data_IF_848005064878
#
_entry.id   IF_848005064878
#
_cell.length_a   1.000
_cell.length_b   1.000
_cell.length_c   1.000
_cell.angle_alpha   90.00
_cell.angle_beta   90.00
_cell.angle_gamma   90.00
#
_symmetry.space_group_name_H-M   'P 1'
#
loop_
_entity.id
_entity.type
_entity.pdbx_description
1 polymer ?
#
# COMPACT_ATOMS: atom_id res chain seq x y z
N UNK A 1 -25.34 11.30 -18.84
CA UNK A 1 -24.83 12.82 -19.08
C UNK A 1 -25.40 13.86 -17.85
N UNK A 2 -26.77 13.95 -17.58
CA UNK A 2 -27.49 14.61 -16.29
C UNK A 2 -26.80 13.76 -15.02
N UNK A 3 -27.17 13.04 -14.79
CA UNK A 3 -26.67 12.56 -13.18
C UNK A 3 -24.89 13.53 -12.98
N UNK A 4 -24.24 13.13 -14.13
CA UNK A 4 -22.69 13.31 -13.82
C UNK A 4 -22.75 15.49 -13.86
N UNK A 5 -23.27 15.84 -14.49
CA UNK A 5 -23.36 17.05 -14.53
C UNK A 5 -24.29 18.05 -13.37
N UNK A 6 -24.92 17.08 -12.76
CA UNK A 6 -26.05 17.11 -11.23
C UNK A 6 -23.91 16.88 -10.16
N UNK A 7 -23.46 15.83 -9.90
CA UNK A 7 -22.81 15.24 -8.85
C UNK A 7 -21.17 16.83 -9.21
N UNK A 8 -20.71 16.85 -11.02
CA UNK A 8 -19.97 17.66 -10.93
C UNK A 8 -20.15 19.52 -10.42
N UNK A 9 -22.21 19.69 -9.95
CA UNK A 9 -21.97 20.79 -9.65
C UNK A 9 -22.18 20.80 -7.84
N UNK A 10 -22.55 19.79 -7.01
CA UNK A 10 -22.01 19.93 -5.75
C UNK A 10 -20.88 20.25 -5.24
N UNK A 11 -21.25 21.39 -4.03
CA UNK A 11 -20.19 21.91 -2.81
C UNK A 11 -19.38 20.78 -2.15
N UNK A 12 -20.20 19.62 -1.65
CA UNK A 12 -20.00 18.34 -1.47
C UNK A 12 -20.45 17.42 -2.14
N UNK A 13 -19.64 15.97 -2.17
CA UNK A 13 -20.25 14.87 -2.62
C UNK A 13 -19.51 13.35 -1.92
N UNK A 14 -20.53 12.45 -1.35
CA UNK A 14 -20.29 11.75 -0.74
C UNK A 14 -19.77 10.50 -1.90
N UNK A 15 -18.48 10.05 -1.57
CA UNK A 15 -18.13 8.70 -2.48
C UNK A 15 -17.21 7.38 -1.34
N UNK A 16 -17.71 6.59 -2.29
CA UNK A 16 -16.39 5.75 -1.69
C UNK A 16 -15.09 4.94 -1.80
N UNK A 17 -14.66 4.85 -1.41
CA UNK A 17 -12.96 4.60 -2.48
C UNK A 17 -12.73 2.96 -1.83
N UNK A 18 -12.67 2.32 -3.16
CA UNK A 18 -12.41 0.51 -2.62
C UNK A 18 -11.39 0.24 -2.99
N UNK A 19 -10.50 -0.68 -2.05
CA UNK A 19 -8.85 -1.30 -2.63
C UNK A 19 -8.56 -2.27 -1.91
N UNK A 20 -8.06 -3.16 -3.07
CA UNK A 20 -7.33 -4.12 -2.37
C UNK A 20 -6.33 -4.49 -2.74
N UNK A 21 -5.18 -4.76 -1.31
CA UNK A 21 -3.92 -4.00 -1.57
C UNK A 21 -3.08 -5.41 -2.21
N UNK A 22 -1.84 -5.17 -2.48
CA UNK A 22 -0.69 -6.65 -2.87
C UNK A 22 -0.66 -7.54 -1.72
N UNK A 23 -0.64 -7.54 -0.65
CA UNK A 23 -0.96 -7.96 0.56
C UNK A 23 -2.12 -9.20 0.66
N UNK A 24 -3.05 -8.95 -0.01
CA UNK A 24 -4.24 -9.97 -0.11
C UNK A 24 -4.75 -10.44 0.88
N UNK A 25 -5.14 -9.20 1.50
CA UNK A 25 -5.66 -10.03 3.09
C UNK A 25 -7.08 -9.57 3.03
N UNK A 26 -7.57 -8.77 2.31
CA UNK A 26 -8.84 -8.26 2.01
C UNK A 26 -9.03 -6.84 1.20
N UNK A 27 -10.38 -6.53 1.39
CA UNK A 27 -10.94 -5.13 0.90
C UNK A 27 -11.03 -4.22 1.96
N UNK A 28 -10.42 -3.01 1.30
CA UNK A 28 -10.81 -1.63 2.52
C UNK A 28 -11.78 -0.65 1.74
N UNK A 29 -12.56 -0.51 2.24
CA UNK A 29 -13.74 0.70 2.11
C UNK A 29 -13.67 1.77 2.66
N UNK A 30 -13.70 2.85 2.01
CA UNK A 30 -14.24 4.15 3.07
C UNK A 30 -14.92 4.65 2.41
N UNK A 31 -16.34 5.27 3.23
CA UNK A 31 -17.03 6.50 2.92
C UNK A 31 -16.76 7.47 3.38
N UNK A 32 -16.87 8.83 2.33
CA UNK A 32 -16.15 10.00 2.75
C UNK A 32 -16.98 11.26 2.06
N UNK A 33 -16.94 11.55 2.74
CA UNK A 33 -17.56 13.27 2.73
C UNK A 33 -16.23 13.75 1.61
N UNK A 34 -16.27 14.37 0.50
CA UNK A 34 -15.03 15.15 -0.63
C UNK A 34 -16.09 16.99 -0.47
N UNK A 35 -15.22 17.61 -0.42
CA UNK A 35 -15.56 19.29 -0.08
C UNK A 35 -14.59 19.78 -1.05
N UNK A 36 -14.64 20.86 -2.13
CA UNK A 36 -14.06 21.48 -3.09
C UNK A 36 -13.23 20.56 -4.47
N UNK A 37 -12.55 21.00 -4.98
CA UNK A 37 -12.08 20.26 -6.56
C UNK A 37 -10.28 20.18 -6.45
N UNK A 38 -9.86 19.28 -7.10
CA UNK A 38 -8.59 19.55 -7.16
C UNK A 38 -7.44 19.80 -5.85
N UNK A 39 -7.14 20.57 -6.14
CA UNK A 39 -6.12 21.00 -4.58
C UNK A 39 -6.63 21.64 -3.87
N UNK A 40 -8.00 21.92 -4.20
CA UNK A 40 -8.69 22.68 -3.19
C UNK A 40 -9.89 21.91 -2.11
N UNK A 41 -9.65 20.23 -2.72
CA UNK A 41 -10.11 19.43 -1.62
C UNK A 41 -9.91 18.77 -0.85
N UNK A 42 -10.85 18.60 0.17
CA UNK A 42 -10.79 18.83 1.63
C UNK A 42 -11.99 17.19 1.77
N UNK A 43 -11.42 16.09 2.70
CA UNK A 43 -12.35 14.79 2.55
C UNK A 43 -11.94 14.34 4.21
N UNK A 44 -13.29 14.07 4.62
CA UNK A 44 -13.58 13.60 5.53
C UNK A 44 -14.38 12.26 5.75
N UNK A 45 -13.49 11.23 6.53
CA UNK A 45 -13.88 10.02 6.69
C UNK A 45 -15.04 10.20 7.51
N UNK A 46 -15.75 9.26 6.95
CA UNK A 46 -17.47 8.96 7.42
C UNK A 46 -17.36 7.32 8.04
N UNK A 47 -17.17 6.55 7.44
CA UNK A 47 -17.01 5.35 7.86
C UNK A 47 -15.59 4.29 7.27
N UNK A 48 -15.13 3.46 7.78
CA UNK A 48 -13.84 2.34 6.90
C UNK A 48 -14.44 1.40 7.93
N UNK A 49 -14.01 0.31 6.60
CA UNK A 49 -14.04 -1.16 7.21
C UNK A 49 -13.07 -1.85 6.16
N UNK A 50 -12.70 -2.47 6.71
CA UNK A 50 -12.01 -4.03 6.08
C UNK A 50 -12.36 -5.13 6.23
N UNK A 51 -12.90 -6.05 4.91
CA UNK A 51 -13.52 -6.87 4.87
C UNK A 51 -12.28 -8.00 4.26
N UNK A 52 -11.87 -9.31 5.21
CA UNK A 52 -11.06 -9.95 5.08
C UNK A 52 -11.22 -11.38 4.02
N UNK A 53 -10.70 -11.47 3.22
CA UNK A 53 -10.88 -12.24 2.20
C UNK A 53 -10.40 -13.96 3.02
N UNK A 54 -11.34 -14.67 2.90
CA UNK A 54 -11.33 -15.93 3.03
C UNK A 54 -9.70 -16.54 2.80
N UNK A 55 -9.31 -17.84 3.30
CA UNK A 55 -8.06 -18.36 2.94
C UNK A 55 -8.15 -18.61 1.10
N UNK A 56 -9.30 -19.67 0.93
CA UNK A 56 -9.78 -20.21 -0.29
C UNK A 56 -9.36 -18.85 -1.46
N UNK A 57 -9.93 -17.68 -0.99
CA UNK A 57 -10.25 -16.29 -1.61
C UNK A 57 -8.56 -15.89 -2.19
N UNK A 58 -7.78 -15.55 -1.45
CA UNK A 58 -6.49 -15.26 -0.89
C UNK A 58 -5.54 -16.21 -1.64
N UNK A 59 -5.69 -17.44 -1.30
CA UNK A 59 -4.81 -18.69 -2.29
C UNK A 59 -5.16 -18.60 -3.60
N UNK A 60 -6.68 -18.56 -4.23
CA UNK A 60 -6.63 -18.24 -5.27
C UNK A 60 -6.21 -17.31 -6.28
N UNK A 61 -6.11 -15.79 -5.23
CA UNK A 61 -5.83 -14.60 -6.21
C UNK A 61 -4.27 -14.89 -6.08
N UNK A 62 -3.08 -14.95 -4.96
CA UNK A 62 -1.96 -15.47 -5.35
C UNK A 62 -1.42 -16.24 -6.52
N UNK A 63 -2.35 -17.31 -7.21
CA UNK A 63 -2.18 -18.14 -7.98
C UNK A 63 -2.01 -17.54 -9.04
N UNK A 64 -2.93 -16.14 -9.49
CA UNK A 64 -3.12 -15.45 -10.86
C UNK A 64 -1.95 -15.19 -11.38
N UNK A 65 -0.59 -15.05 -10.68
CA UNK A 65 0.52 -15.10 -11.20
C UNK A 65 0.82 -15.74 -12.09
N UNK A 66 0.40 -17.14 -11.98
CA UNK A 66 0.78 -18.20 -13.10
C UNK A 66 -0.61 -19.07 -13.82
N UNK A 67 -1.27 -17.46 -13.42
CA UNK A 67 -2.73 -18.50 -14.21
C UNK A 67 -2.65 -18.36 -15.53
N UNK A 68 -3.91 -19.24 -15.87
CA UNK A 68 -4.44 -19.18 -17.45
C UNK A 68 -5.08 -18.21 -17.45
N UNK A 69 -5.25 -17.56 -18.92
CA UNK A 69 -6.50 -16.68 -19.16
C UNK A 69 -7.81 -16.10 -18.83
N UNK A 70 -8.01 -17.90 -18.54
CA UNK A 70 -9.54 -18.16 -18.31
C UNK A 70 -10.06 -17.69 -16.81
N UNK A 71 -8.51 -18.55 -16.06
CA UNK A 71 -9.18 -17.96 -14.21
C UNK A 71 -8.60 -16.60 -14.64
N UNK A 72 -8.00 -16.08 -14.96
CA UNK A 72 -7.83 -14.34 -14.44
C UNK A 72 -8.83 -13.89 -14.95
N UNK A 73 -9.38 -14.10 -15.89
CA UNK A 73 -10.86 -13.26 -16.70
C UNK A 73 -12.29 -13.71 -15.90
N UNK A 74 -12.03 -14.76 -15.60
CA UNK A 74 -13.38 -15.72 -14.29
C UNK A 74 -13.31 -14.87 -13.08
N UNK A 75 -11.79 -14.58 -12.68
CA UNK A 75 -11.50 -13.52 -11.03
C UNK A 75 -11.68 -12.34 -11.27
N UNK A 76 -11.43 -11.65 -12.36
CA UNK A 76 -11.80 -10.18 -12.73
C UNK A 76 -13.38 -10.22 -12.27
N UNK A 77 -14.55 -10.93 -12.89
CA UNK A 77 -16.02 -11.02 -12.49
C UNK A 77 -15.65 -10.94 -10.77
N UNK A 78 -15.49 -12.21 -10.38
CA UNK A 78 -15.39 -13.12 -9.30
C UNK A 78 -15.35 -11.59 -7.86
N UNK A 79 -14.11 -11.13 -8.11
CA UNK A 79 -13.68 -9.42 -7.28
C UNK A 79 -14.17 -8.58 -7.31
N UNK A 80 -15.07 -8.69 -8.59
CA UNK A 80 -16.17 -7.47 -8.72
C UNK A 80 -17.32 -7.76 -7.76
N UNK A 81 -17.84 -9.11 -7.98
CA UNK A 81 -18.81 -9.08 -6.95
C UNK A 81 -18.56 -9.07 -5.66
N UNK A 82 -17.31 -9.08 -4.94
CA UNK A 82 -17.01 -9.25 -3.61
C UNK A 82 -16.80 -8.08 -3.13
N UNK A 83 -16.55 -6.89 -4.59
CA UNK A 83 -16.12 -5.28 -3.92
C UNK A 83 -17.58 -4.52 -3.68
N UNK A 84 -18.41 -5.12 -5.14
CA UNK A 84 -19.64 -4.80 -4.59
C UNK A 84 -20.22 -4.95 -3.52
N UNK A 85 -20.06 -6.56 -2.63
CA UNK A 85 -20.92 -6.87 -1.87
C UNK A 85 -19.79 -6.15 -0.20
N UNK A 86 -19.13 -5.76 -0.93
CA UNK A 86 -18.23 -5.13 0.91
C UNK A 86 -18.63 -3.51 0.72
N UNK A 87 -18.97 -2.98 -1.12
CA UNK A 87 -19.29 -1.47 -0.48
C UNK A 87 -21.01 -1.84 0.26
N UNK A 88 -21.41 -2.56 -0.12
CA UNK A 88 -23.17 -2.25 0.43
C UNK A 88 -22.93 -2.80 1.66
N UNK A 89 -22.09 -3.86 2.29
CA UNK A 89 -22.21 -4.16 3.55
C UNK A 89 -22.05 -2.82 4.46
N UNK A 90 -20.89 -1.83 3.97
CA UNK A 90 -20.50 -0.44 5.00
C UNK A 90 -21.40 0.57 4.76
N UNK A 91 -21.64 0.53 3.42
CA UNK A 91 -23.41 1.37 3.55
C UNK A 91 -24.50 0.91 4.34
N UNK A 92 -24.32 -0.01 4.25
CA UNK A 92 -26.06 -0.53 5.35
C UNK A 92 -25.16 -0.53 6.80
N UNK A 93 -23.64 -0.67 7.35
CA UNK A 93 -23.43 -0.54 8.38
C UNK A 93 -23.82 1.21 8.85
N UNK A 94 -23.40 1.97 7.78
CA UNK A 94 -23.12 3.53 7.94
C UNK A 94 -24.41 4.01 7.73
N UNK A 95 -25.52 3.67 7.47
CA UNK A 95 -26.82 3.65 7.42
C UNK A 95 -26.83 4.89 6.00
N UNK A 96 -26.28 4.52 5.38
CA UNK A 96 -26.66 5.19 4.09
C UNK A 96 -27.24 3.98 2.76
N UNK A 97 -28.28 4.79 1.97
CA UNK A 97 -28.29 4.09 0.62
C UNK A 97 -27.57 4.50 -0.15
N UNK A 98 -27.35 3.68 -1.65
CA UNK A 98 -26.75 3.99 -2.55
C UNK A 98 -26.73 4.83 -3.19
N UNK A 99 -27.73 5.21 -3.20
CA UNK A 99 -28.39 6.36 -4.18
C UNK A 99 -28.44 7.91 -3.44
N UNK A 100 -27.59 7.86 -2.21
CA UNK A 100 -27.07 8.64 -1.60
C UNK A 100 -25.51 9.22 -2.47
N UNK A 101 -25.14 8.00 -2.40
CA UNK A 101 -23.54 7.97 -3.01
C UNK A 101 -23.51 8.71 -4.16
N UNK A 102 -22.53 9.38 -4.17
CA UNK A 102 -22.39 10.11 -5.81
C UNK A 102 -21.34 9.90 -6.75
N UNK A 103 -20.45 8.85 -6.05
CA UNK A 103 -19.45 7.90 -7.34
C UNK A 103 -18.98 6.81 -6.17
N UNK A 104 -18.52 5.73 -6.75
CA UNK A 104 -17.78 4.75 -6.40
C UNK A 104 -16.19 4.87 -7.25
N UNK A 105 -15.09 4.95 -6.23
CA UNK A 105 -13.60 4.93 -7.11
C UNK A 105 -13.04 3.48 -6.40
N UNK A 106 -13.03 3.05 -7.12
CA UNK A 106 -12.52 1.19 -7.18
C UNK A 106 -10.78 1.18 -7.88
N UNK A 107 -9.95 0.91 -7.25
CA UNK A 107 -8.71 0.24 -7.25
C UNK A 107 -8.76 -0.53 -7.64
N UNK A 108 -9.79 -1.87 -7.31
CA UNK A 108 -9.52 -3.37 -7.69
C UNK A 108 -7.96 -3.87 -7.06
N UNK A 109 -8.47 -4.73 -7.63
CA UNK A 109 -6.53 -6.13 -6.71
C UNK A 109 -5.98 -6.09 -7.82
N UNK A 110 -4.51 -5.82 -7.46
CA UNK A 110 -3.08 -5.86 -8.66
C UNK A 110 -2.88 -6.88 -8.51
N UNK A 111 -2.34 -7.38 -9.93
CA UNK A 111 -2.35 -9.17 -10.04
C UNK A 111 -1.26 -8.52 -10.41
N UNK A 112 -0.48 -7.58 -11.70
CA UNK A 112 0.28 -7.80 -12.18
C UNK A 112 0.59 -6.02 -11.94
N UNK A 113 2.67 -5.65 -12.14
CA UNK A 113 2.89 -4.10 -12.32
C UNK A 113 4.04 -4.74 -12.90
N UNK A 114 3.97 -4.00 -14.62
CA UNK A 114 5.52 -4.11 -14.69
C UNK A 114 5.55 -2.13 -15.09
N UNK A 115 7.10 -1.90 -14.82
CA UNK A 115 7.52 -0.68 -14.74
C UNK A 115 8.55 -0.40 -15.39
N UNK A 116 8.19 -1.03 -17.09
CA UNK A 116 9.17 -0.90 -18.25
C UNK A 116 10.90 -1.15 -17.68
N UNK A 117 11.09 -1.84 -17.10
CA UNK A 117 12.39 -2.10 -16.51
C UNK A 117 12.82 -3.60 -17.75
N UNK A 118 14.24 -3.60 -18.64
CA UNK A 118 14.60 -4.15 -19.24
C UNK A 118 13.87 -3.99 -20.64
N UNK A 119 13.60 -3.45 -20.89
CA UNK A 119 13.30 -2.94 -22.33
C UNK A 119 11.56 -3.19 -22.32
N UNK A 120 10.99 -3.28 -21.28
CA UNK A 120 9.66 -3.77 -22.02
C UNK A 120 8.42 -2.50 -21.41
N UNK A 121 7.76 -2.65 -22.08
CA UNK A 121 6.32 -1.50 -21.82
C UNK A 121 5.78 -1.36 -20.29
N UNK A 122 5.61 -0.05 -19.93
CA UNK A 122 4.99 0.24 -18.54
C UNK A 122 3.51 -0.41 -18.93
N UNK A 123 3.04 -1.09 -17.82
CA UNK A 123 1.76 -2.25 -18.25
C UNK A 123 1.35 -2.43 -16.62
N UNK A 124 0.44 -2.80 -16.67
CA UNK A 124 -0.48 -3.07 -15.16
C UNK A 124 -1.75 -3.60 -15.10
N UNK A 125 -1.84 -4.75 -14.54
CA UNK A 125 -3.50 -5.24 -14.65
C UNK A 125 -3.95 -5.46 -12.84
N UNK A 126 -4.97 -4.68 -12.72
CA UNK A 126 -5.80 -5.17 -11.42
C UNK A 126 -6.90 -5.49 -12.30
N UNK A 127 -7.71 -6.39 -11.24
CA UNK A 127 -8.94 -7.22 -11.64
C UNK A 127 -10.08 -6.37 -10.51
N UNK A 128 -11.09 -6.59 -10.67
CA UNK A 128 -12.30 -6.32 -9.72
C UNK A 128 -13.28 -5.59 -10.62
N UNK A 129 -14.57 -6.24 -11.82
CA UNK A 129 -14.63 -5.85 -12.93
C UNK A 129 -15.41 -4.06 -12.72
N UNK A 130 -15.14 -3.25 -12.71
CA UNK A 130 -15.83 -1.90 -12.75
C UNK A 130 -17.61 -2.20 -13.14
N UNK A 131 -18.07 -2.57 -13.97
CA UNK A 131 -19.58 -2.60 -14.45
C UNK A 131 -20.00 -3.53 -13.36
N UNK A 132 -19.82 -4.41 -12.90
CA UNK A 132 -20.34 -5.59 -12.05
C UNK A 132 -20.81 -4.40 -10.50
N UNK A 133 -19.79 -4.09 -10.31
CA UNK A 133 -19.77 -3.01 -8.77
C UNK A 133 -20.79 -1.88 -9.38
N UNK A 134 -20.75 -1.45 -10.61
CA UNK A 134 -22.11 -0.24 -11.21
C UNK A 134 -23.22 -0.89 -11.36
N UNK A 135 -23.46 -2.20 -11.78
CA UNK A 135 -24.93 -2.56 -12.37
C UNK A 135 -25.29 -3.09 -10.42
N UNK A 136 -24.42 -3.57 -9.52
CA UNK A 136 -24.62 -4.10 -8.30
C UNK A 136 -25.34 -2.94 -7.45
N UNK A 137 -24.79 -1.79 -7.43
CA UNK A 137 -24.88 -0.74 -6.65
C UNK A 137 -25.95 0.14 -7.07
N UNK A 138 -26.03 0.14 -8.54
CA UNK A 138 -26.31 1.33 -9.17
C UNK A 138 -25.72 2.85 -9.15
N UNK A 139 -24.35 2.79 -8.54
CA UNK A 139 -23.67 3.99 -8.91
C UNK A 139 -22.90 4.08 -9.96
N UNK A 140 -22.30 5.11 -10.07
CA UNK A 140 -21.35 5.68 -11.19
C UNK A 140 -19.73 5.10 -10.60
N UNK A 141 -19.03 4.23 -11.03
CA UNK A 141 -18.00 3.83 -10.66
C UNK A 141 -16.93 4.44 -11.20
N UNK A 142 -15.76 4.66 -11.05
CA UNK A 142 -14.77 5.10 -11.49
C UNK A 142 -13.42 3.85 -11.45
N UNK A 143 -12.57 3.25 -12.13
CA UNK A 143 -11.91 2.26 -12.30
C UNK A 143 -10.95 2.57 -13.31
N UNK A 144 -9.97 1.77 -13.14
CA UNK A 144 -8.54 1.85 -14.19
C UNK A 144 -7.55 2.91 -14.32
N UNK A 145 -7.50 3.49 -12.21
CA UNK A 145 -6.62 4.64 -12.13
C UNK A 145 -4.96 4.36 -12.92
N UNK A 146 -4.23 3.01 -12.73
CA UNK A 146 -2.71 3.09 -13.38
C UNK A 146 -2.90 2.61 -14.50
N UNK A 147 -3.92 2.04 -15.23
CA UNK A 147 -3.71 2.35 -16.63
C UNK A 147 -3.91 3.76 -17.44
N UNK A 148 -4.88 4.48 -16.91
CA UNK A 148 -4.90 5.83 -17.17
C UNK A 148 -3.99 6.59 -17.04
N UNK A 149 -3.07 6.64 -15.63
CA UNK A 149 -1.92 7.01 -15.54
C UNK A 149 -0.63 6.44 -16.97
N UNK A 150 -0.42 5.72 -16.70
CA UNK A 150 0.17 4.61 -18.06
C UNK A 150 -0.38 5.48 -19.48
N UNK A 151 -1.67 5.33 -19.66
CA UNK A 151 -1.76 5.89 -20.90
C UNK A 151 -1.61 7.90 -21.29
N UNK A 152 -1.27 8.31 -19.79
CA UNK A 152 -0.86 9.29 -20.23
C UNK A 152 0.74 9.62 -20.20
N UNK A 153 1.26 9.19 -20.20
CA UNK A 153 2.39 8.95 -20.27
C UNK A 153 3.17 8.33 -18.70
N UNK A 154 2.44 8.22 -17.69
CA UNK A 154 2.87 7.88 -16.69
C UNK A 154 3.78 6.51 -16.12
N UNK A 155 3.92 6.00 -14.99
CA UNK A 155 4.39 4.42 -14.89
C UNK A 155 3.20 3.51 -14.02
N UNK A 156 2.37 4.13 -13.43
CA UNK A 156 0.71 3.74 -13.23
C UNK A 156 1.28 3.40 -11.60
N UNK A 157 2.72 4.17 -10.93
CA UNK A 157 2.88 3.90 -9.50
C UNK A 157 3.80 4.81 -9.62
N UNK A 158 3.84 5.91 -8.35
CA UNK A 158 3.15 5.92 -7.23
C UNK A 158 1.59 6.51 -7.26
N UNK A 159 0.56 6.31 -6.86
CA UNK A 159 -0.67 7.48 -7.17
C UNK A 159 -1.30 8.03 -6.12
N UNK A 160 -0.23 7.54 -5.01
CA UNK A 160 -0.50 7.95 -3.53
C UNK A 160 -0.31 9.66 -3.06
N UNK A 161 0.89 9.67 -3.73
CA UNK A 161 1.39 11.13 -3.56
C UNK A 161 0.61 12.31 -3.76
N UNK A 162 -0.24 12.16 -5.03
CA UNK A 162 -1.04 12.95 -5.26
C UNK A 162 -1.98 12.93 -4.18
N UNK A 163 -2.84 12.48 -3.89
CA UNK A 163 -3.66 12.26 -2.72
C UNK A 163 -2.90 12.70 -0.91
N UNK A 164 -1.94 12.71 -0.96
CA UNK A 164 -1.06 12.69 0.26
C UNK A 164 -0.88 14.34 0.09
N UNK A 165 -0.44 14.85 -0.79
CA UNK A 165 -0.32 16.11 -0.75
C UNK A 165 -1.66 16.81 -1.03
N UNK A 166 -3.05 16.60 -1.47
CA UNK A 166 -3.93 17.35 -1.30
C UNK A 166 -4.38 17.19 0.48
N UNK A 167 -4.29 16.16 1.03
CA UNK A 167 -4.90 15.75 2.29
C UNK A 167 -4.16 16.28 3.72
N UNK A 168 -2.27 16.07 3.40
CA UNK A 168 -1.90 16.38 4.05
C UNK A 168 -0.94 17.66 4.34
N UNK A 169 -1.03 18.55 2.93
CA UNK A 169 -0.50 19.80 3.06
C UNK A 169 -0.55 20.68 3.92
N UNK A 170 0.17 21.20 4.44
CA UNK A 170 0.07 22.63 5.66
C UNK A 170 1.02 23.68 5.43
N UNK A 171 0.18 24.91 5.13
CA UNK A 171 1.29 26.09 4.60
C UNK A 171 2.52 26.44 5.88
N UNK A 172 3.74 26.21 5.27
CA UNK A 172 4.96 27.06 6.45
C UNK A 172 5.31 25.52 6.72
N UNK A 173 5.18 24.58 6.48
CA UNK A 173 5.28 23.07 6.81
C UNK A 173 5.67 21.84 5.55
N UNK A 174 6.92 21.14 6.20
CA UNK A 174 6.51 20.14 5.33
C UNK A 174 6.63 18.71 5.74
N UNK A 175 5.73 17.67 5.31
CA UNK A 175 4.95 16.46 6.43
C UNK A 175 5.91 15.30 5.01
N UNK A 176 6.53 14.29 6.22
CA UNK A 176 6.75 13.14 5.54
C UNK A 176 5.68 12.65 6.14
N UNK A 177 5.56 11.44 5.20
CA UNK A 177 4.32 10.26 5.42
C UNK A 177 4.94 8.97 5.34
N UNK A 178 5.03 8.15 6.18
CA UNK A 178 6.38 6.76 6.15
C UNK A 178 5.03 6.42 6.37
N UNK A 179 4.55 5.20 5.74
CA UNK A 179 4.17 3.78 5.30
C UNK A 179 5.05 2.64 5.68
N UNK A 180 4.79 2.28 6.83
CA UNK A 180 5.22 0.62 7.40
C UNK A 180 4.52 -0.43 6.69
N UNK A 181 4.37 -0.53 5.76
CA UNK A 181 4.18 -1.47 5.16
C UNK A 181 4.82 -3.27 5.08
N UNK A 182 4.89 -4.13 3.95
CA UNK A 182 5.42 -4.88 3.37
C UNK A 182 6.59 -4.74 3.15
N UNK A 183 6.84 -3.40 2.33
CA UNK A 183 7.82 -2.58 1.91
C UNK A 183 7.56 -1.35 2.59
N UNK A 184 8.65 -0.61 3.05
CA UNK A 184 8.50 0.63 3.80
C UNK A 184 8.62 2.07 2.37
N UNK A 185 7.41 3.03 2.70
CA UNK A 185 7.97 4.28 1.45
C UNK A 185 7.50 5.32 2.14
N UNK A 186 8.15 6.46 1.81
CA UNK A 186 7.81 7.71 1.91
C UNK A 186 7.13 8.39 0.99
N UNK A 187 6.83 9.75 1.54
CA UNK A 187 5.94 10.48 1.07
C UNK A 187 6.22 12.49 1.17
N UNK A 188 7.17 13.17 0.93
CA UNK A 188 7.30 14.38 1.18
C UNK A 188 6.38 15.39 0.57
N UNK A 189 5.60 15.92 1.67
CA UNK A 189 4.53 16.69 1.45
C UNK A 189 4.93 18.07 1.44
N UNK A 190 5.74 18.64 0.44
CA UNK A 190 6.29 20.04 0.93
C UNK A 190 4.95 21.38 0.56
N UNK A 191 5.25 22.40 0.09
CA UNK A 191 4.53 23.42 0.13
C UNK A 191 3.64 23.48 -0.82
N UNK A 192 4.34 22.97 -2.25
CA UNK A 192 4.18 23.04 -3.51
C UNK A 192 4.13 21.35 -4.37
N UNK A 193 2.95 21.12 -5.08
CA UNK A 193 2.72 20.06 -5.75
C UNK A 193 4.35 19.07 -6.43
N UNK A 194 4.78 20.25 -7.02
CA UNK A 194 5.83 19.71 -8.10
C UNK A 194 7.33 19.80 -6.98
N UNK A 195 7.07 20.15 -6.08
CA UNK A 195 8.22 19.05 -4.98
C UNK A 195 7.55 18.00 -4.01
N UNK A 196 6.80 17.48 -4.28
CA UNK A 196 6.47 16.19 -3.82
C UNK A 196 7.62 15.10 -4.43
N UNK A 197 8.04 14.48 -3.31
CA UNK A 197 8.39 13.24 -3.69
C UNK A 197 8.38 12.23 -3.00
N UNK A 198 8.15 10.99 -3.78
CA UNK A 198 7.84 9.60 -3.26
C UNK A 198 8.52 8.62 -3.62
N UNK A 199 8.82 7.45 -2.32
CA UNK A 199 9.96 6.52 -3.39
C UNK A 199 9.95 5.15 -1.79
N UNK A 200 10.03 3.87 -2.14
CA UNK A 200 10.58 3.45 -1.15
C UNK A 200 11.95 3.05 -0.86
N UNK A 201 11.43 3.28 0.45
CA UNK A 201 12.89 3.42 1.81
C UNK A 201 13.70 2.19 1.61
N UNK A 202 13.19 1.13 1.54
CA UNK A 202 13.26 -0.52 1.84
C UNK A 202 12.55 -1.60 2.46
N UNK A 203 13.09 -2.64 2.87
CA UNK A 203 12.02 -3.20 3.53
C UNK A 203 11.03 -2.74 4.48
N UNK A 204 9.81 -3.69 4.73
CA UNK A 204 9.26 -3.00 6.04
C UNK A 204 8.77 -4.63 6.90
N UNK A 205 7.60 -4.45 7.05
CA UNK A 205 7.53 -5.75 7.64
C UNK A 205 7.50 -6.99 6.66
N UNK A 206 7.59 -7.12 5.35
CA UNK A 206 7.50 -8.57 4.25
C UNK A 206 8.62 -9.52 4.98
N UNK A 207 9.79 -8.95 5.43
CA UNK A 207 10.78 -9.84 6.17
C UNK A 207 11.12 -10.16 7.10
N UNK A 208 10.08 -9.18 8.24
CA UNK A 208 9.90 -9.79 9.56
C UNK A 208 8.87 -11.33 9.42
N UNK A 209 7.40 -10.83 8.75
CA UNK A 209 6.85 -11.64 8.59
C UNK A 209 6.55 -12.76 7.80
N UNK A 210 8.30 -13.06 7.03
CA UNK A 210 8.65 -13.94 6.20
C UNK A 210 9.55 -14.77 7.50
N UNK A 211 10.18 -14.63 8.16
CA UNK A 211 10.85 -15.19 9.14
C UNK A 211 10.26 -15.76 10.46
N UNK A 212 8.97 -14.80 10.69
CA UNK A 212 8.14 -16.08 11.49
C UNK A 212 7.19 -16.60 11.27
N UNK A 213 6.97 -16.46 9.96
CA UNK A 213 6.01 -17.92 9.04
C UNK A 213 7.29 -18.83 8.60
N UNK A 214 8.09 -18.92 8.55
CA UNK A 214 9.26 -19.99 8.96
C UNK A 214 9.44 -20.47 10.06
N UNK A 215 9.84 -19.87 10.87
CA UNK A 215 10.15 -20.54 12.54
C UNK A 215 8.79 -20.73 12.94
N UNK A 216 7.77 -20.64 12.71
CA UNK A 216 6.19 -21.06 13.08
C UNK A 216 5.83 -22.26 12.27
N UNK A 217 6.41 -22.32 11.25
CA UNK A 217 5.72 -23.23 10.09
C UNK A 217 4.21 -22.49 9.73
N UNK A 218 4.11 -21.43 9.58
CA UNK A 218 2.53 -20.83 9.40
C UNK A 218 1.55 -20.59 10.48
N UNK A 219 2.12 -20.90 11.42
CA UNK A 219 1.29 -21.26 12.53
C UNK A 219 0.95 -19.33 12.69
N UNK A 220 2.13 -19.07 12.89
CA UNK A 220 2.03 -17.05 13.02
C UNK A 220 2.49 -16.99 11.81
N UNK A 221 2.29 -15.25 11.54
CA UNK A 221 2.28 -14.74 10.53
C UNK A 221 3.12 -13.44 10.71
N UNK A 222 3.23 -12.92 11.76
CA UNK A 222 3.83 -11.53 12.08
C UNK A 222 4.01 -11.81 13.20
N UNK A 223 5.18 -10.83 13.76
CA UNK A 223 5.72 -10.19 15.21
C UNK A 223 4.66 -9.32 15.98
N UNK A 224 3.65 -9.77 16.38
CA UNK A 224 2.88 -8.76 17.38
C UNK A 224 3.11 -8.37 18.15
N UNK A 225 3.05 -6.84 17.95
CA UNK A 225 3.68 -5.86 18.86
C UNK A 225 4.61 -5.80 18.34
N UNK A 226 5.48 -6.20 17.98
CA UNK A 226 7.08 -6.28 18.24
C UNK A 226 7.94 -7.41 19.79
N UNK A 227 7.21 -8.22 20.03
CA UNK A 227 7.08 -8.71 21.35
C UNK A 227 8.19 -9.79 21.03
N UNK A 228 8.52 -10.44 19.96
CA UNK A 228 10.07 -11.33 19.55
C UNK A 228 11.02 -10.21 19.13
N UNK A 229 10.94 -9.33 18.55
CA UNK A 229 12.32 -8.38 18.61
C UNK A 229 12.83 -7.81 20.03
N UNK A 230 11.59 -7.49 20.78
CA UNK A 230 11.52 -6.88 21.92
C UNK A 230 12.95 -7.72 23.16
N UNK A 231 13.23 -8.71 22.42
CA UNK A 231 13.60 -9.71 23.50
C UNK A 231 14.80 -10.34 23.15
N UNK A 232 15.21 -9.87 22.02
CA UNK A 232 16.58 -10.10 21.47
C UNK A 232 17.70 -8.47 21.37
N UNK A 233 18.56 -9.21 20.80
CA UNK A 233 19.74 -8.40 20.42
C UNK A 233 20.23 -8.49 18.98
N UNK A 234 20.75 -7.25 18.91
CA UNK A 234 21.29 -6.52 17.37
C UNK A 234 22.46 -7.33 16.99
N UNK A 235 22.14 -8.35 16.09
CA UNK A 235 23.52 -8.69 15.57
C UNK A 235 24.29 -7.70 14.44
N UNK A 236 25.28 -6.97 15.30
CA UNK A 236 25.91 -5.95 14.28
C UNK A 236 26.89 -6.53 12.98
N UNK A 237 27.10 -7.31 12.93
CA UNK A 237 27.92 -7.76 11.51
C UNK A 237 26.18 -8.38 10.45
N UNK A 238 25.55 -8.86 11.00
CA UNK A 238 24.68 -8.98 9.98
C UNK A 238 23.65 -7.78 9.66
N UNK A 239 23.53 -6.99 10.44
CA UNK A 239 22.94 -5.86 10.14
C UNK A 239 23.80 -4.97 9.36
N UNK A 240 25.23 -4.92 9.37
CA UNK A 240 26.31 -3.80 8.69
C UNK A 240 26.08 -4.62 7.36
N UNK A 241 25.59 -6.24 7.07
CA UNK A 241 26.13 -6.98 5.88
C UNK A 241 25.02 -6.29 5.05
N UNK A 242 23.57 -6.37 5.57
CA UNK A 242 22.44 -6.06 5.09
C UNK A 242 21.81 -4.78 5.08
N UNK A 243 22.73 -3.66 5.17
CA UNK A 243 22.90 -2.08 5.03
C UNK A 243 23.72 -1.79 4.01
N UNK A 244 24.72 -3.05 3.41
CA UNK A 244 25.69 -3.15 1.95
C UNK A 244 24.30 -3.43 1.09
N UNK A 245 22.80 -4.14 1.41
CA UNK A 245 21.93 -4.24 0.21
C UNK A 245 22.31 -3.39 -1.02
N UNK A 246 22.06 -3.60 -2.44
CA UNK A 246 22.34 -2.34 -3.72
C UNK A 246 20.82 -1.68 -3.74
N UNK A 247 20.12 -2.42 -3.20
CA UNK A 247 19.10 -1.62 -3.48
C UNK A 247 18.83 -0.14 -2.40
N UNK A 248 19.40 -0.27 -1.53
CA UNK A 248 19.39 1.13 -0.39
C UNK A 248 20.69 2.24 -0.57
N UNK A 249 21.33 2.13 -1.79
CA UNK A 249 21.87 3.08 -2.54
C UNK A 249 21.81 3.90 -4.05
N UNK A 250 20.10 3.10 -3.89
CA UNK A 250 19.86 3.51 -5.38
C UNK A 250 19.30 4.69 -5.23
N UNK A 251 19.73 5.68 -6.59
CA UNK A 251 18.90 7.24 -6.02
C UNK A 251 17.57 7.39 -6.36
N UNK A 252 16.73 8.05 -5.62
CA UNK A 252 15.10 8.31 -6.15
C UNK A 252 14.94 9.16 -7.60
N UNK A 253 14.12 8.91 -7.99
CA UNK A 253 12.91 7.90 -7.67
C UNK A 253 13.11 6.42 -8.01
N UNK A 254 12.74 5.31 -6.93
CA UNK A 254 12.93 4.54 -6.60
C UNK A 254 11.83 3.57 -6.18
N UNK A 255 11.27 2.23 -6.74
CA UNK A 255 10.70 1.50 -6.18
C UNK A 255 11.30 0.10 -6.05
N UNK A 256 10.78 -0.63 -5.13
CA UNK A 256 10.52 -2.43 -4.97
C UNK A 256 9.82 -3.13 -4.38
N UNK A 257 9.84 -4.29 -4.57
CA UNK A 257 8.91 -5.45 -3.54
C UNK A 257 9.54 -6.53 -3.67
N UNK A 258 8.40 -7.54 -3.54
CA UNK A 258 8.89 -8.78 -3.26
C UNK A 258 10.03 -9.44 -3.99
N UNK A 259 10.14 -9.16 -5.35
CA UNK A 259 11.84 -9.62 -6.27
C UNK A 259 12.81 -9.18 -5.48
N UNK A 260 12.70 -7.90 -4.46
CA UNK A 260 13.92 -7.42 -3.50
C UNK A 260 13.98 -8.33 -2.00
N UNK A 261 12.98 -7.76 -1.52
CA UNK A 261 12.65 -8.21 -0.11
C UNK A 261 11.81 -9.38 0.49
N UNK A 262 11.60 -10.21 -0.79
CA UNK A 262 10.66 -11.45 -0.06
C UNK A 262 11.08 -12.33 -0.30
N UNK A 263 10.59 -13.65 -0.36
CA UNK A 263 11.16 -15.14 -0.01
C UNK A 263 12.57 -15.09 -0.12
N UNK A 264 13.19 -14.20 -1.67
CA UNK A 264 14.92 -15.04 -1.40
C UNK A 264 15.54 -14.55 -0.31
N UNK A 265 15.51 -13.02 0.03
CA UNK A 265 16.08 -12.42 1.28
C UNK A 265 15.53 -12.81 2.33
N UNK A 266 14.45 -13.86 3.11
CA UNK A 266 14.00 -14.01 3.73
C UNK A 266 15.00 -15.55 3.92
N UNK A 267 14.70 -16.22 2.81
CA UNK A 267 15.86 -17.72 3.08
C UNK A 267 17.11 -17.68 3.15
N UNK A 268 17.64 -16.36 2.77
CA UNK A 268 19.03 -15.69 2.82
C UNK A 268 19.23 -15.46 4.23
N UNK A 269 18.41 -14.40 5.00
CA UNK A 269 18.63 -14.42 6.29
C UNK A 269 18.10 -15.78 7.40
N UNK A 270 17.48 -16.15 7.00
CA UNK A 270 17.41 -17.80 7.71
C UNK A 270 18.48 -18.47 7.75
N UNK A 271 18.85 -18.96 6.61
CA UNK A 271 20.35 -19.41 6.93
C UNK A 271 21.73 -18.77 7.20
N UNK A 272 21.68 -17.36 7.51
CA UNK A 272 22.31 -16.48 8.03
C UNK A 272 22.31 -16.77 9.08
N UNK A 273 21.35 -16.79 9.84
CA UNK A 273 20.91 -17.02 11.25
C UNK A 273 20.60 -18.32 11.97
N UNK A 274 21.25 -19.03 11.06
CA UNK A 274 21.41 -20.66 11.81
C UNK A 274 22.63 -20.59 13.18
N UNK A 275 22.12 -20.78 14.41
CA UNK A 275 22.80 -20.98 15.18
C UNK A 275 22.87 -19.67 16.13
N UNK A 276 21.79 -18.82 15.67
CA UNK A 276 21.72 -17.47 16.06
C UNK A 276 20.35 -17.47 17.04
N UNK A 277 19.62 -17.32 18.38
CA UNK A 277 18.72 -17.16 18.75
C UNK A 277 17.66 -16.34 18.07
N UNK A 278 16.72 -16.80 17.90
CA UNK A 278 15.60 -16.30 16.78
C UNK A 278 14.99 -14.58 16.92
N UNK A 279 14.99 -14.87 18.00
CA UNK A 279 14.72 -13.37 18.56
C UNK A 279 15.82 -12.26 18.04
N UNK A 280 17.18 -12.54 18.49
CA UNK A 280 18.08 -12.28 17.95
C UNK A 280 17.92 -11.45 16.30
N UNK A 281 17.60 -12.57 15.66
CA UNK A 281 17.78 -12.41 14.11
C UNK A 281 16.00 -11.72 13.61
N UNK A 282 15.23 -11.69 14.41
CA UNK A 282 13.90 -10.62 14.49
C UNK A 282 14.31 -9.30 14.67
N UNK A 283 15.21 -9.05 15.78
CA UNK A 283 15.59 -8.17 16.17
C UNK A 283 16.69 -7.46 15.09
N UNK A 284 17.31 -8.09 14.68
CA UNK A 284 18.19 -7.11 13.37
C UNK A 284 17.56 -7.06 12.39
N UNK A 285 16.55 -8.21 11.85
CA UNK A 285 15.61 -7.66 10.92
C UNK A 285 15.05 -6.12 11.40
N UNK A 286 14.79 -6.11 12.13
CA UNK A 286 13.38 -5.23 12.45
C UNK A 286 14.63 -3.68 12.47
N UNK A 287 15.88 -3.57 13.18
CA UNK A 287 17.02 -2.81 13.48
C UNK A 287 16.98 -1.94 11.58
N UNK A 288 17.11 -3.80 11.12
CA UNK A 288 17.22 -3.01 9.32
C UNK A 288 16.56 -2.62 8.96
N UNK A 289 15.07 -3.06 9.38
CA UNK A 289 13.77 -1.60 8.75
C UNK A 289 14.24 -0.21 9.16
N UNK A 290 13.95 -0.23 10.10
CA UNK A 290 14.49 1.29 10.84
C UNK A 290 15.93 2.12 10.68
N UNK A 291 17.09 1.18 9.84
CA UNK A 291 18.11 1.82 9.84
C UNK A 291 17.93 2.37 7.94
N UNK A 292 17.53 1.18 7.41
CA UNK A 292 17.47 1.45 5.85
C UNK A 292 16.46 2.88 5.85
N UNK A 293 15.28 3.36 6.42
CA UNK A 293 13.92 4.33 6.69
C UNK A 293 15.38 5.53 6.91
N UNK A 294 16.02 5.39 8.35
CA UNK A 294 16.64 6.34 8.66
C UNK A 294 17.86 6.87 7.19
N UNK A 295 18.45 5.70 6.98
CA UNK A 295 19.25 6.25 5.84
C UNK A 295 18.99 6.90 4.82
N UNK A 296 17.61 6.42 4.04
CA UNK A 296 16.93 6.99 3.19
C UNK A 296 16.37 8.66 3.92
N UNK A 297 15.93 9.23 5.14
CA UNK A 297 16.11 10.41 5.28
C UNK A 297 17.17 11.19 5.24
N UNK A 298 18.03 11.17 5.84
CA UNK A 298 19.61 11.43 5.79
C UNK A 298 20.30 12.20 4.42
N UNK A 299 20.22 10.57 3.60
CA UNK A 299 20.55 10.68 2.28
C UNK A 299 20.06 11.44 1.17
N UNK A 300 18.82 11.45 1.07
CA UNK A 300 17.77 11.60 0.14
C UNK A 300 16.91 13.01 0.29
N UNK A 301 16.48 12.77 1.96
CA UNK A 301 15.39 13.93 2.12
C UNK A 301 15.74 14.85 2.66
N UNK A 302 16.94 14.64 3.61
CA UNK A 302 17.32 16.11 4.93
C UNK A 302 18.16 16.50 4.16
N UNK A 303 18.99 16.74 3.27
CA UNK A 303 19.21 17.42 1.99
C UNK A 303 18.79 18.64 1.46
N UNK A 304 17.63 18.29 1.07
CA UNK A 304 16.68 19.07 0.34
C UNK A 304 15.55 19.29 1.04
N UNK A 305 14.85 18.72 2.43
CA UNK A 305 13.68 19.20 3.25
C UNK A 305 14.33 19.34 4.67
N UNK A 306 13.60 20.28 5.19
CA UNK A 306 13.45 20.16 6.67
C UNK A 306 12.38 19.95 6.91
N UNK A 307 12.03 18.81 7.33
CA UNK A 307 10.90 17.77 7.83
C UNK A 307 10.50 18.39 9.06
N UNK A 308 9.33 19.02 9.19
CA UNK A 308 8.77 19.32 10.60
C UNK A 308 7.86 18.23 11.51
N UNK A 309 7.05 17.36 10.67
CA UNK A 309 6.38 16.20 10.85
C UNK A 309 6.41 15.10 10.49
N UNK A 310 6.12 13.88 11.05
CA UNK A 310 6.37 12.47 10.26
C UNK A 310 5.04 11.74 11.01
N UNK A 311 4.25 11.26 9.87
CA UNK A 311 3.25 10.64 10.05
C UNK A 311 3.60 9.26 9.90
N UNK A 312 3.32 8.31 10.79
CA UNK A 312 3.49 6.83 10.71
C UNK A 312 2.40 6.18 10.35
N UNK A 313 2.03 5.16 8.78
CA UNK A 313 1.10 4.75 9.05
C UNK A 313 1.35 2.95 8.35
N UNK A 314 0.39 2.23 7.86
CA UNK A 314 1.14 0.93 7.71
C UNK A 314 0.49 -0.03 9.17
N UNK A 315 0.64 -1.46 9.29
CA UNK A 315 0.63 -2.61 10.21
C UNK A 315 1.92 -2.12 10.66
N UNK A 316 3.30 -1.99 10.19
CA UNK A 316 4.76 -1.64 11.38
C UNK A 316 3.94 -0.70 12.33
N UNK A 317 3.60 0.30 12.31
CA UNK A 317 3.04 1.44 13.08
C UNK A 317 2.90 0.70 14.69
N UNK A 318 1.95 -0.30 14.32
CA UNK A 318 2.01 -1.50 15.86
C UNK A 318 3.09 -1.93 16.32
N UNK A 319 4.07 -2.41 15.43
CA UNK A 319 5.19 -2.56 16.26
C UNK A 319 6.09 -2.10 17.32
N UNK A 320 5.71 -2.02 18.19
CA UNK A 320 6.44 -0.96 18.54
C UNK A 320 8.19 -0.97 18.99
N UNK A 321 8.79 -2.09 18.82
CA UNK A 321 10.39 -2.26 18.87
C UNK A 321 10.78 -1.43 17.74
N UNK A 322 9.45 -1.64 16.41
CA UNK A 322 10.29 -1.29 15.59
C UNK A 322 9.86 0.61 15.29
N UNK A 323 9.11 1.06 16.77
CA UNK A 323 8.81 2.34 16.78
C UNK A 323 9.84 2.48 17.57
N UNK A 324 10.49 2.19 18.70
CA UNK A 324 11.13 2.81 19.80
C UNK A 324 12.88 3.33 18.76
#
# INVERSE_FOLDING_TARGET
MKRLQRIWQKKSRIALGMMAGTSTDGVDVALTRISGRGLASSVHLLSFATYPFSAQMRNRILQLLSARTEEICEMNFIVGEILADCALKLLAHAGYKPEQIDFIGSHGQTIYHLSGAAGRRNSTLQIGEGAIIAARTGVITVCDFRPADIAAGGTGAPLVPYADFVLFRKKGKVRALLNLGGIANVTIVPGRLEEVIAFDTGPGNMVLDGLVALKFQGRKRCDVDGQIAARGKVDKNLLRDLMRHPYLKRQPPKSTGRETFGEGLVKSLWEQGNGMPFADLITTATYFTAAAVHRSFLKFIFPSFKVDEIFVSGGGRHNRTLMA
#
